data_IF_169943942273
#
_entry.id   IF_169943942273
#
_cell.length_a   1.000
_cell.length_b   1.000
_cell.length_c   1.000
_cell.angle_alpha   90.00
_cell.angle_beta   90.00
_cell.angle_gamma   90.00
#
_symmetry.space_group_name_H-M   'P 1'
#
loop_
_entity.id
_entity.type
_entity.pdbx_description
1 polymer ?
#
# COMPACT_ATOMS: atom_id res chain seq x y z
N UNK A 1 -9.74 27.29 -15.04
CA UNK A 1 -8.58 26.57 -14.46
C UNK A 1 -9.09 25.41 -13.69
N UNK A 2 -9.52 24.21 -13.46
CA UNK A 2 -9.69 23.37 -12.57
C UNK A 2 -9.23 23.46 -11.58
N UNK A 3 -9.89 23.47 -10.77
CA UNK A 3 -8.95 23.25 -8.95
C UNK A 3 -8.62 21.63 -8.95
N UNK A 4 -7.08 21.63 -8.98
CA UNK A 4 -7.25 20.01 -8.72
C UNK A 4 -6.68 19.61 -7.22
N UNK A 5 -8.29 19.19 -6.53
CA UNK A 5 -8.14 18.97 -5.04
C UNK A 5 -6.81 17.82 -4.82
N UNK A 6 -6.36 18.58 -4.14
CA UNK A 6 -4.76 17.27 -3.31
C UNK A 6 -5.61 16.02 -3.21
N UNK A 7 -5.89 15.04 -3.43
CA UNK A 7 -6.23 13.75 -2.85
C UNK A 7 -4.62 13.37 -1.89
N UNK A 8 -5.24 13.49 -0.63
CA UNK A 8 -3.91 12.09 0.16
C UNK A 8 -3.67 10.96 -0.57
N UNK A 9 -1.89 10.88 0.05
CA UNK A 9 -1.79 9.88 -0.16
C UNK A 9 -0.89 9.03 0.62
N UNK A 10 -0.82 7.75 0.29
CA UNK A 10 -0.35 7.04 1.91
C UNK A 10 0.81 6.00 1.28
N UNK A 11 2.08 5.73 1.37
CA UNK A 11 2.95 4.50 0.73
C UNK A 11 3.56 3.80 1.92
N UNK A 12 3.47 2.63 1.96
CA UNK A 12 4.11 1.79 2.54
C UNK A 12 5.12 0.77 2.01
N UNK A 13 6.19 1.67 3.07
CA UNK A 13 7.44 1.05 2.63
C UNK A 13 8.40 -0.03 3.87
N UNK A 14 8.47 -1.06 2.66
CA UNK A 14 9.51 -1.97 3.79
C UNK A 14 10.82 -2.55 2.65
N UNK A 15 11.92 -3.37 3.57
CA UNK A 15 13.00 -4.00 2.67
C UNK A 15 12.40 -4.21 1.56
N UNK A 16 11.68 -5.31 1.07
CA UNK A 16 11.48 -6.55 0.07
C UNK A 16 9.48 -6.53 -0.50
N UNK A 17 9.49 -5.58 -0.12
CA UNK A 17 7.74 -5.61 -0.63
C UNK A 17 6.97 -7.10 -0.30
N UNK A 18 7.20 -7.97 0.40
CA UNK A 18 6.24 -8.99 0.20
C UNK A 18 5.99 -9.82 1.25
N UNK A 19 6.22 -9.06 2.31
CA UNK A 19 5.75 -9.21 3.92
C UNK A 19 5.21 -8.54 4.22
N UNK A 20 5.82 -7.04 5.34
CA UNK A 20 4.82 -5.84 5.87
C UNK A 20 4.39 -5.04 5.42
N UNK A 21 5.22 -4.35 4.19
CA UNK A 21 4.23 -3.47 3.27
C UNK A 21 3.16 -3.85 2.91
N UNK A 22 3.16 -4.82 1.96
CA UNK A 22 1.51 -5.58 1.36
C UNK A 22 0.46 -5.49 2.39
N UNK A 23 0.81 -6.22 3.48
CA UNK A 23 0.21 -6.46 4.72
C UNK A 23 -0.84 -4.97 5.08
N UNK A 24 -0.13 -4.40 4.90
CA UNK A 24 -0.10 -2.56 6.17
C UNK A 24 -0.97 -2.07 4.93
N UNK A 25 -0.81 -2.26 3.37
CA UNK A 25 -1.54 -1.70 2.43
C UNK A 25 -2.58 -2.30 2.10
N UNK A 26 -3.04 -3.69 2.76
CA UNK A 26 -4.25 -4.52 2.61
C UNK A 26 -4.99 -3.76 4.24
N UNK A 27 -4.68 -3.95 5.13
CA UNK A 27 -5.08 -3.48 6.23
C UNK A 27 -5.53 -1.68 6.30
N UNK A 28 -4.99 -1.04 5.71
CA UNK A 28 -5.43 0.40 5.68
C UNK A 28 -6.36 0.61 4.75
N UNK A 29 -5.87 -0.06 3.37
CA UNK A 29 -7.27 0.14 2.67
C UNK A 29 -8.74 -0.27 2.89
N UNK A 30 -8.85 -1.54 3.98
CA UNK A 30 -10.08 -1.85 4.72
C UNK A 30 -10.09 -0.59 5.69
N UNK A 31 -9.44 -0.33 6.30
CA UNK A 31 -10.07 0.80 7.30
C UNK A 31 -9.89 1.94 6.94
N UNK A 32 -9.19 2.49 6.04
CA UNK A 32 -9.76 3.87 5.27
C UNK A 32 -10.82 3.57 4.46
N UNK A 33 -11.45 2.80 4.44
CA UNK A 33 -12.78 2.32 3.38
C UNK A 33 -13.72 2.41 4.11
N UNK A 34 -13.60 1.83 5.72
CA UNK A 34 -14.55 1.48 7.25
C UNK A 34 -14.66 3.39 7.80
N UNK A 35 -13.80 3.98 7.51
CA UNK A 35 -13.98 5.46 8.15
C UNK A 35 -14.14 6.31 6.83
N UNK A 36 -14.27 6.08 5.55
CA UNK A 36 -14.98 6.60 4.36
C UNK A 36 -14.17 7.80 3.98
N UNK A 37 -12.52 7.70 3.95
CA UNK A 37 -11.49 8.38 3.64
C UNK A 37 -11.04 7.91 2.15
N UNK A 38 -11.20 9.06 1.14
CA UNK A 38 -10.56 8.85 -0.24
C UNK A 38 -9.58 9.34 -0.02
N UNK A 39 -8.18 8.14 -0.05
CA UNK A 39 -6.98 8.21 0.61
C UNK A 39 -6.19 7.33 -0.77
N UNK A 40 -5.18 7.58 -1.54
CA UNK A 40 -4.70 7.20 -2.37
C UNK A 40 -3.22 5.96 -1.96
N UNK A 41 -3.65 4.77 -2.09
CA UNK A 41 -2.82 3.65 -1.06
C UNK A 41 -1.96 3.01 -2.06
N UNK A 42 -0.78 3.05 -1.88
CA UNK A 42 0.31 1.51 -2.39
C UNK A 42 1.13 1.40 -1.37
N UNK A 43 2.11 -0.01 -1.84
CA UNK A 43 2.84 0.00 -1.35
C UNK A 43 4.34 -0.63 -2.38
N UNK A 44 5.75 -0.43 -1.36
CA UNK A 44 6.98 -0.71 -2.25
C UNK A 44 7.99 -1.18 -1.70
N UNK A 45 9.29 -1.66 -2.13
CA UNK A 45 10.45 -2.04 -1.48
C UNK A 45 11.60 -1.55 -1.68
N UNK A 46 11.90 -0.95 -0.49
CA UNK A 46 13.40 -0.15 -0.92
C UNK A 46 14.35 -0.79 -1.59
N UNK A 47 14.42 -2.60 -2.04
CA UNK A 47 15.00 -3.14 -2.69
C UNK A 47 14.44 -3.92 -4.05
N UNK A 48 14.95 -3.85 -5.66
CA UNK A 48 14.42 -4.30 -6.06
C UNK A 48 14.35 -5.85 -6.49
N UNK A 49 14.98 -6.71 -5.53
CA UNK A 49 15.35 -8.26 -5.63
C UNK A 49 13.19 -9.33 -5.99
N UNK A 50 12.54 -8.60 -5.34
CA UNK A 50 10.97 -9.33 -5.83
C UNK A 50 10.25 -8.45 -6.46
N UNK A 51 10.80 -7.41 -7.21
CA UNK A 51 9.83 -6.88 -8.51
C UNK A 51 9.26 -7.76 -9.03
N UNK A 52 7.79 -7.94 -9.15
CA UNK A 52 6.69 -9.03 -9.54
C UNK A 52 6.34 -9.97 -9.10
N UNK A 53 7.41 -9.72 -7.71
CA UNK A 53 6.40 -11.27 -7.23
C UNK A 53 5.40 -10.79 -6.45
N UNK A 54 4.19 -11.81 -5.80
CA UNK A 54 3.42 -12.25 -5.37
C UNK A 54 3.98 -12.01 -4.09
N UNK A 55 2.87 -11.36 -2.63
CA UNK A 55 3.59 -11.39 -1.36
C UNK A 55 3.50 -12.61 -1.25
N UNK A 56 4.28 -12.46 0.01
CA UNK A 56 4.75 -13.98 0.98
C UNK A 56 3.70 -14.79 1.05
N UNK A 57 3.36 -16.06 1.36
CA UNK A 57 2.26 -16.66 1.93
C UNK A 57 1.60 -16.58 3.02
N UNK A 58 3.12 -16.37 3.98
CA UNK A 58 2.22 -16.56 5.04
C UNK A 58 2.12 -15.22 5.93
N UNK A 59 2.07 -13.70 4.95
CA UNK A 59 1.46 -12.73 4.87
C UNK A 59 -0.55 -12.61 3.88
N UNK A 60 -0.25 -13.82 3.72
CA UNK A 60 -1.19 -13.99 2.65
C UNK A 60 -2.89 -14.04 3.45
N UNK A 61 -2.77 -15.26 4.57
CA UNK A 61 -3.46 -15.63 5.55
C UNK A 61 -4.08 -14.71 6.27
#
# INVERSE_FOLDING_TARGET
>A
MPEIKKKNSVLFVCLGNICRSPTAEAVFKHKAAQAGLNIEIDSAGTHGYHIGNPPDKRSQA
#
